data_IF_008703457143
#
_entry.id   IF_008703457143
#
_cell.length_a   1.000
_cell.length_b   1.000
_cell.length_c   1.000
_cell.angle_alpha   90.00
_cell.angle_beta   90.00
_cell.angle_gamma   90.00
#
_symmetry.space_group_name_H-M   'P 1'
#
loop_
_entity.id
_entity.type
_entity.pdbx_description
1 polymer ?
#
# COMPACT_ATOMS: atom_id res chain seq x y z
N UNK A 1 -34.86 -30.34 1.59
CA UNK A 1 -33.36 -29.30 1.73
C UNK A 1 -32.69 -28.34 0.81
N UNK A 2 -32.97 -26.99 1.54
CA UNK A 2 -32.41 -25.97 -0.02
C UNK A 2 -31.49 -26.27 -0.45
N UNK A 3 -31.33 -26.40 -1.59
CA UNK A 3 -29.97 -26.28 -2.34
C UNK A 3 -28.98 -25.05 -2.00
N UNK A 4 -29.78 -23.96 -1.77
CA UNK A 4 -29.36 -22.64 -1.87
C UNK A 4 -28.41 -22.49 -0.44
N UNK A 5 -29.26 -22.70 0.66
CA UNK A 5 -29.13 -23.40 1.91
C UNK A 5 -27.54 -24.16 1.83
N UNK A 6 -27.46 -25.24 1.21
CA UNK A 6 -26.16 -25.90 1.36
C UNK A 6 -25.05 -25.44 0.61
N UNK A 7 -25.64 -24.82 -0.68
CA UNK A 7 -24.41 -23.93 -1.39
C UNK A 7 -23.65 -22.80 -0.09
N UNK A 8 -25.00 -21.86 0.66
CA UNK A 8 -24.31 -21.10 1.48
C UNK A 8 -23.66 -21.44 2.99
N UNK A 9 -23.54 -23.07 3.60
CA UNK A 9 -22.92 -23.35 4.42
C UNK A 9 -21.91 -23.76 4.09
N UNK A 10 -21.31 -24.49 2.31
CA UNK A 10 -20.37 -25.17 2.11
C UNK A 10 -19.41 -23.90 1.73
N UNK A 11 -19.90 -22.77 1.45
CA UNK A 11 -18.92 -21.02 1.01
C UNK A 11 -18.02 -20.61 2.69
N UNK A 12 -19.60 -20.75 3.47
CA UNK A 12 -18.57 -20.14 4.97
C UNK A 12 -18.02 -21.29 5.48
N UNK A 13 -17.97 -22.52 5.44
CA UNK A 13 -16.85 -23.27 6.08
C UNK A 13 -15.69 -24.01 5.32
N UNK A 14 -15.69 -23.54 4.23
CA UNK A 14 -14.33 -23.91 3.32
C UNK A 14 -13.06 -23.94 4.10
N UNK A 15 -12.66 -24.87 3.94
CA UNK A 15 -11.38 -25.28 4.86
C UNK A 15 -10.17 -24.41 4.01
N UNK A 16 -10.36 -23.42 3.16
CA UNK A 16 -9.42 -22.86 2.23
C UNK A 16 -9.97 -21.51 2.18
N UNK A 17 -10.73 -20.89 3.16
CA UNK A 17 -11.29 -19.44 3.12
C UNK A 17 -10.06 -18.64 3.05
N UNK A 18 -8.97 -18.91 4.52
CA UNK A 18 -7.79 -18.00 4.12
C UNK A 18 -7.36 -17.49 3.15
N UNK A 19 -6.95 -18.62 2.06
CA UNK A 19 -6.54 -18.10 0.59
C UNK A 19 -7.16 -17.07 -0.21
N UNK A 20 -8.92 -16.73 0.44
CA UNK A 20 -9.42 -15.86 -0.55
C UNK A 20 -9.18 -14.61 0.10
N UNK A 21 -8.54 -14.28 1.41
CA UNK A 21 -8.30 -13.35 2.20
C UNK A 21 -7.15 -12.25 1.91
N UNK A 22 -6.12 -13.21 0.74
CA UNK A 22 -4.90 -12.30 0.43
C UNK A 22 -4.84 -12.73 -1.30
N UNK A 23 -5.11 -11.94 -2.28
CA UNK A 23 -4.86 -12.01 -3.47
C UNK A 23 -3.43 -10.85 -4.55
N UNK A 24 -3.33 -11.43 -5.63
CA UNK A 24 -2.47 -10.43 -6.18
C UNK A 24 -3.67 -10.24 -6.94
N UNK A 25 -3.76 -8.62 -7.03
CA UNK A 25 -4.62 -8.16 -8.27
C UNK A 25 -4.04 -8.12 -9.40
N UNK A 26 -3.05 -7.26 -9.50
CA UNK A 26 -2.04 -6.89 -10.68
C UNK A 26 -0.34 -7.22 -10.60
N UNK A 27 0.07 -7.65 -11.42
CA UNK A 27 2.00 -7.17 -11.65
C UNK A 27 1.76 -6.93 -13.04
N UNK A 28 2.46 -5.39 -12.72
CA UNK A 28 2.38 -5.00 -13.76
C UNK A 28 3.91 -5.43 -14.56
N UNK A 29 3.75 -5.52 -16.07
CA UNK A 29 5.32 -5.43 -16.52
C UNK A 29 6.24 -4.33 -16.40
N UNK A 30 7.49 -4.88 -15.99
CA UNK A 30 8.16 -3.57 -15.32
C UNK A 30 8.41 -3.42 -17.19
N UNK A 31 9.36 -2.00 -17.51
CA UNK A 31 9.57 -1.43 -18.58
C UNK A 31 11.07 -2.03 -19.42
N UNK A 32 10.87 -3.09 -20.77
CA UNK A 32 12.04 -3.49 -21.03
C UNK A 32 13.24 -2.76 -20.89
N UNK A 33 13.90 -2.70 -20.33
CA UNK A 33 15.04 -2.45 -19.70
C UNK A 33 16.43 -3.50 -20.62
N UNK A 34 17.41 -2.67 -20.76
CA UNK A 34 18.79 -3.78 -20.90
C UNK A 34 19.13 -4.59 -19.96
N UNK A 35 19.60 -5.99 -20.19
CA UNK A 35 20.17 -6.83 -18.95
C UNK A 35 21.56 -6.31 -18.42
N UNK A 36 21.62 -6.16 -17.35
CA UNK A 36 22.99 -5.82 -16.88
C UNK A 36 23.36 -6.88 -15.87
N UNK A 37 24.89 -7.36 -15.99
CA UNK A 37 24.83 -8.56 -14.98
C UNK A 37 25.29 -7.88 -13.77
N UNK A 38 24.72 -7.72 -12.32
CA UNK A 38 25.11 -7.30 -11.50
C UNK A 38 25.88 -8.10 -10.77
N UNK A 39 25.46 -9.42 -10.93
CA UNK A 39 26.45 -10.32 -10.12
C UNK A 39 27.79 -10.10 -10.70
N UNK A 40 28.25 -10.35 -11.96
CA UNK A 40 29.57 -10.16 -12.26
C UNK A 40 30.26 -9.00 -12.69
N UNK A 41 29.58 -7.89 -12.22
CA UNK A 41 30.22 -6.52 -12.74
C UNK A 41 31.40 -6.27 -11.74
N UNK A 42 32.47 -5.49 -12.46
CA UNK A 42 33.86 -5.34 -12.40
C UNK A 42 34.57 -3.84 -12.20
N UNK A 43 34.29 -3.03 -11.47
CA UNK A 43 34.82 -1.51 -11.90
C UNK A 43 35.89 -1.17 -13.07
N UNK A 44 36.71 -1.99 -12.88
CA UNK A 44 37.93 -2.02 -13.71
C UNK A 44 37.70 -2.47 -15.05
N UNK A 45 36.55 -2.77 -15.43
CA UNK A 45 35.90 -3.40 -16.76
C UNK A 45 35.87 -2.54 -17.51
N UNK A 46 35.09 -1.09 -16.98
CA UNK A 46 34.23 -0.47 -17.21
C UNK A 46 35.07 0.43 -18.32
N UNK A 47 34.82 0.92 -20.00
CA UNK A 47 35.69 1.32 -20.68
C UNK A 47 34.52 2.39 -21.48
N UNK A 48 33.31 1.84 -21.12
CA UNK A 48 32.18 2.50 -22.30
C UNK A 48 30.75 2.66 -21.37
N UNK A 49 30.17 3.24 -21.91
CA UNK A 49 28.67 3.29 -21.17
C UNK A 49 27.80 2.16 -21.20
N UNK A 50 28.04 0.97 -22.11
CA UNK A 50 27.41 0.10 -22.02
C UNK A 50 27.86 -1.37 -20.84
N UNK A 51 29.00 -0.93 -20.70
CA UNK A 51 29.43 -1.52 -19.66
C UNK A 51 29.08 -0.91 -18.02
N UNK A 52 27.83 -0.25 -17.88
CA UNK A 52 27.13 0.51 -16.77
C UNK A 52 26.09 0.05 -16.77
N UNK A 53 24.97 -0.02 -15.68
CA UNK A 53 23.19 -0.20 -16.07
C UNK A 53 23.15 1.02 -16.78
N UNK A 54 22.12 0.41 -17.84
CA UNK A 54 21.79 1.74 -18.34
C UNK A 54 20.44 2.62 -17.54
N UNK A 55 20.37 1.73 -16.37
CA UNK A 55 18.69 2.75 -15.97
C UNK A 55 19.05 2.29 -14.23
N UNK A 56 18.73 3.02 -13.17
CA UNK A 56 18.48 3.13 -11.65
C UNK A 56 17.32 4.02 -11.61
N UNK A 57 16.58 3.77 -10.28
CA UNK A 57 15.56 4.79 -9.94
C UNK A 57 14.89 5.81 -10.31
N UNK A 58 15.98 6.73 -9.98
CA UNK A 58 16.06 8.19 -10.88
C UNK A 58 15.59 7.76 -12.33
N UNK A 59 16.12 7.25 -12.94
CA UNK A 59 16.53 7.62 -14.28
C UNK A 59 17.30 6.95 -14.98
N UNK A 60 17.40 6.85 -16.44
CA UNK A 60 18.60 6.39 -17.32
C UNK A 60 20.06 7.24 -17.04
N UNK A 61 21.02 6.50 -17.60
CA UNK A 61 22.27 6.53 -17.52
C UNK A 61 22.36 8.47 -18.39
N UNK A 62 22.81 9.47 -17.47
CA UNK A 62 23.31 10.38 -18.05
C UNK A 62 24.73 10.72 -19.11
N UNK A 63 24.68 10.08 -20.26
CA UNK A 63 25.89 10.37 -21.32
C UNK A 63 26.79 11.47 -21.18
N UNK A 64 25.36 12.84 -20.73
CA UNK A 64 26.80 14.12 -20.85
C UNK A 64 27.23 14.19 -19.50
N UNK A 65 27.54 13.39 -18.64
CA UNK A 65 28.46 13.88 -17.49
C UNK A 65 28.90 12.45 -17.18
N UNK A 66 28.96 11.27 -18.14
CA UNK A 66 29.78 9.95 -17.92
C UNK A 66 31.12 10.94 -18.17
N UNK A 67 32.00 10.27 -17.45
CA UNK A 67 33.63 10.16 -17.17
C UNK A 67 34.36 9.13 -16.83
N UNK A 68 34.92 8.35 -17.94
CA UNK A 68 35.75 7.49 -17.96
C UNK A 68 37.22 7.49 -18.37
N UNK A 69 37.83 7.44 -17.54
CA UNK A 69 39.31 7.62 -18.14
C UNK A 69 40.30 6.84 -16.65
N UNK A 70 41.97 7.35 -17.03
CA UNK A 70 42.96 6.39 -16.67
C UNK A 70 42.80 6.02 -14.71
N UNK A 71 41.94 6.81 -14.20
CA UNK A 71 41.95 7.24 -12.57
C UNK A 71 40.41 6.90 -12.02
N UNK A 72 39.98 6.27 -12.96
CA UNK A 72 38.29 5.21 -13.03
C UNK A 72 37.56 6.29 -13.68
N UNK A 73 36.00 5.54 -13.17
CA UNK A 73 34.77 6.31 -13.90
C UNK A 73 34.03 7.26 -12.67
N UNK A 74 33.60 8.11 -13.45
CA UNK A 74 32.50 8.85 -12.62
C UNK A 74 30.88 8.39 -13.76
N UNK A 75 29.84 8.22 -13.05
CA UNK A 75 28.57 8.14 -13.77
C UNK A 75 27.64 8.73 -12.95
N UNK A 76 26.34 9.44 -13.63
CA UNK A 76 25.25 9.96 -12.93
C UNK A 76 23.87 9.04 -13.48
N UNK A 77 23.04 8.51 -12.71
CA UNK A 77 21.56 7.92 -13.40
C UNK A 77 20.82 9.50 -12.64
N UNK A 78 19.90 9.98 -13.70
CA UNK A 78 19.07 10.75 -13.23
C UNK A 78 17.59 11.48 -13.87
N UNK A 79 16.88 11.63 -13.37
CA UNK A 79 15.68 12.54 -14.15
C UNK A 79 16.13 13.59 -15.41
N UNK A 80 14.84 13.60 -16.35
CA UNK A 80 15.02 14.69 -17.05
C UNK A 80 15.07 15.79 -16.67
N UNK A 81 14.92 16.51 -15.32
CA UNK A 81 14.82 18.02 -14.80
C UNK A 81 16.53 17.69 -13.94
N UNK A 82 16.97 16.81 -13.76
CA UNK A 82 18.14 16.59 -13.17
C UNK A 82 17.59 17.22 -11.40
N UNK A 83 16.46 16.64 -11.12
CA UNK A 83 16.39 17.13 -9.70
C UNK A 83 16.57 15.77 -8.76
N UNK A 84 16.26 14.57 -9.91
CA UNK A 84 17.04 13.61 -8.92
C UNK A 84 17.73 12.69 -9.63
N UNK A 85 18.37 12.26 -8.65
CA UNK A 85 19.85 11.81 -9.02
C UNK A 85 20.89 10.13 -8.26
N UNK A 86 21.30 9.58 -8.46
CA UNK A 86 21.96 8.87 -8.39
C UNK A 86 23.67 9.15 -8.77
N UNK A 87 24.42 9.23 -8.24
CA UNK A 87 25.81 9.72 -8.50
C UNK A 87 27.03 8.34 -7.96
N UNK A 88 27.73 8.00 -9.11
CA UNK A 88 28.77 6.87 -8.11
C UNK A 88 29.73 7.29 -9.33
N UNK A 89 30.62 7.06 -8.26
CA UNK A 89 32.23 7.11 -8.66
C UNK A 89 33.03 6.24 -7.98
N UNK A 90 33.99 5.28 -9.18
CA UNK A 90 35.10 4.76 -8.69
C UNK A 90 36.34 5.19 -8.90
N UNK A 91 37.17 5.03 -7.65
CA UNK A 91 38.57 5.57 -8.47
C UNK A 91 39.69 4.31 -8.46
N UNK A 92 40.62 4.17 -9.48
CA UNK A 92 41.32 2.86 -9.68
C UNK A 92 42.50 3.13 -8.88
N UNK A 93 42.98 3.76 -8.15
CA UNK A 93 43.70 4.62 -7.37
C UNK A 93 43.64 3.68 -5.82
N UNK A 94 42.71 4.08 -4.92
CA UNK A 94 41.89 3.79 -3.93
C UNK A 94 41.26 2.69 -3.46
N UNK A 95 40.88 1.92 -5.31
CA UNK A 95 40.37 1.01 -5.49
C UNK A 95 38.35 0.86 -4.26
N UNK A 96 37.91 2.44 -4.56
CA UNK A 96 36.82 2.71 -3.78
C UNK A 96 35.79 2.74 -4.78
N UNK A 97 34.84 2.44 -4.63
CA UNK A 97 33.35 3.24 -4.79
C UNK A 97 32.84 4.29 -4.01
N UNK A 98 32.23 5.90 -4.33
CA UNK A 98 31.46 6.28 -3.73
C UNK A 98 30.28 6.56 -4.55
N UNK A 99 29.15 6.28 -3.65
CA UNK A 99 27.71 6.85 -4.23
C UNK A 99 27.27 7.67 -3.22
N UNK A 100 26.22 8.44 -3.95
CA UNK A 100 25.45 9.61 -3.37
C UNK A 100 24.08 9.46 -4.39
N UNK A 101 22.87 10.12 -3.23
CA UNK A 101 21.76 10.28 -3.79
C UNK A 101 21.15 11.47 -3.72
N UNK A 102 20.57 12.28 -4.47
CA UNK A 102 19.85 13.23 -4.16
C UNK A 102 17.93 13.02 -5.29
N UNK A 103 17.19 13.67 -4.17
CA UNK A 103 15.65 13.70 -4.88
C UNK A 103 14.90 15.29 -4.45
N UNK A 104 14.51 15.64 -5.85
CA UNK A 104 13.89 17.21 -5.32
C UNK A 104 14.82 18.16 -5.04
N UNK A 105 16.03 18.08 -5.24
CA UNK A 105 17.17 18.82 -4.56
C UNK A 105 17.74 18.70 -3.22
N UNK A 106 16.92 17.59 -2.60
CA UNK A 106 17.14 17.21 -1.34
C UNK A 106 18.29 16.14 -1.37
N UNK A 107 19.39 16.33 -0.69
CA UNK A 107 20.39 15.11 -0.15
C UNK A 107 19.97 14.07 0.47
N UNK A 108 20.40 13.28 -0.32
CA UNK A 108 19.78 11.43 0.36
C UNK A 108 21.17 11.14 1.23
N UNK A 109 21.48 10.00 1.28
CA UNK A 109 22.45 9.30 1.71
C UNK A 109 23.87 9.10 0.99
N UNK A 110 25.04 8.82 1.58
CA UNK A 110 26.40 8.53 1.06
C UNK A 110 26.71 7.71 1.37
N UNK A 111 27.76 6.93 0.62
CA UNK A 111 28.53 5.90 1.00
C UNK A 111 29.49 5.42 0.24
N UNK A 112 31.19 4.83 0.67
CA UNK A 112 32.11 4.85 0.55
C UNK A 112 32.44 3.03 0.85
N UNK A 113 32.83 2.70 -0.32
CA UNK A 113 33.04 1.11 -0.46
C UNK A 113 34.17 0.45 -1.19
N UNK A 114 35.13 -0.20 -0.77
CA UNK A 114 35.93 -1.19 -1.25
C UNK A 114 35.42 -1.45 -2.41
N UNK A 115 35.95 -1.68 -4.13
CA UNK A 115 35.31 -2.07 -5.30
C UNK A 115 35.29 -4.00 -5.39
N UNK A 116 35.40 -4.41 -3.82
CA UNK A 116 35.57 -5.79 -3.57
C UNK A 116 34.03 -6.27 -3.64
N UNK A 117 33.03 -4.82 -3.08
CA UNK A 117 31.57 -5.04 -2.65
C UNK A 117 31.10 -5.10 -3.77
N UNK A 118 29.98 -6.01 -3.98
CA UNK A 118 28.93 -6.13 -5.15
C UNK A 118 28.29 -4.52 -5.44
N UNK A 119 28.16 -4.43 -6.44
CA UNK A 119 27.56 -2.97 -6.58
C UNK A 119 25.93 -3.09 -6.56
N UNK A 120 25.19 -3.82 -6.48
CA UNK A 120 23.71 -3.93 -6.10
C UNK A 120 23.90 -3.76 -4.27
N UNK A 121 25.02 -4.26 -3.34
CA UNK A 121 24.84 -3.82 -2.06
C UNK A 121 25.78 -2.56 -2.07
N UNK A 122 26.21 -1.93 -3.10
CA UNK A 122 27.04 -0.57 -2.86
C UNK A 122 25.58 0.55 -2.99
N UNK A 123 24.86 0.09 -3.94
CA UNK A 123 23.54 0.81 -3.98
C UNK A 123 22.51 1.37 -2.83
N UNK A 124 22.52 -0.45 -2.65
CA UNK A 124 21.71 -1.04 -1.12
C UNK A 124 22.36 -0.20 0.25
N UNK A 125 23.58 0.35 0.33
CA UNK A 125 23.56 0.91 1.74
C UNK A 125 23.36 2.37 1.47
N UNK A 126 23.18 2.87 -0.03
CA UNK A 126 22.30 4.25 0.36
C UNK A 126 20.95 4.16 1.16
N UNK A 127 21.06 3.15 1.65
CA UNK A 127 19.46 3.00 2.48
C UNK A 127 19.70 1.91 3.72
N UNK A 128 21.33 2.00 4.52
CA UNK A 128 21.41 1.26 5.27
C UNK A 128 20.81 1.71 6.64
N UNK A 129 20.84 3.04 6.72
CA UNK A 129 20.29 3.79 7.74
C UNK A 129 18.77 3.80 7.24
N UNK A 130 17.86 3.07 6.81
CA UNK A 130 16.08 3.81 6.15
C UNK A 130 16.74 4.66 5.38
N UNK A 131 15.06 4.42 4.89
CA UNK A 131 14.76 5.79 3.97
C UNK A 131 15.05 6.92 4.45
N UNK A 132 15.73 8.15 3.54
CA UNK A 132 16.57 9.60 3.86
C UNK A 132 15.35 10.44 4.46
N UNK A 133 15.48 11.02 5.37
CA UNK A 133 14.50 11.40 6.59
C UNK A 133 14.21 12.60 5.77
N UNK A 134 14.93 13.34 5.24
CA UNK A 134 14.16 14.80 4.33
C UNK A 134 13.34 14.37 3.24
N UNK A 135 13.95 13.47 2.25
CA UNK A 135 13.01 12.61 1.31
C UNK A 135 11.78 12.59 1.96
N UNK A 136 11.68 11.67 3.10
CA UNK A 136 10.60 11.12 3.81
C UNK A 136 9.29 12.79 4.04
N UNK A 137 10.43 13.69 4.56
CA UNK A 137 9.23 14.78 5.40
C UNK A 137 9.07 15.52 4.23
N UNK A 138 9.94 15.37 3.09
CA UNK A 138 9.35 16.70 1.51
C UNK A 138 8.68 15.65 1.25
N UNK A 139 8.20 14.36 0.97
CA UNK A 139 7.42 13.55 0.42
C UNK A 139 6.32 13.79 1.07
N UNK A 140 5.79 13.56 2.33
CA UNK A 140 4.91 13.83 3.03
C UNK A 140 4.19 15.19 3.11
N UNK A 141 4.84 16.60 2.70
CA UNK A 141 4.37 17.78 2.80
C UNK A 141 4.48 17.80 1.19
N UNK A 142 4.71 17.18 0.84
CA UNK A 142 4.73 17.39 -1.11
C UNK A 142 2.91 16.88 -1.58
N UNK A 143 3.02 15.31 -1.13
CA UNK A 143 1.99 14.66 -1.42
C UNK A 143 0.83 14.75 -0.39
N UNK A 144 1.21 14.67 0.82
CA UNK A 144 -0.26 15.54 1.80
C UNK A 144 -0.88 16.78 1.24
N UNK A 145 0.19 17.70 0.63
CA UNK A 145 -0.27 18.91 0.82
C UNK A 145 -1.00 18.97 -0.81
N UNK A 146 -1.09 17.89 -1.37
CA UNK A 146 -1.82 17.88 -2.84
C UNK A 146 -3.18 17.23 -2.26
N UNK A 147 -3.11 16.01 -2.09
CA UNK A 147 -4.05 15.14 -1.81
C UNK A 147 -5.07 14.46 -0.16
N UNK A 148 -5.62 14.58 -0.42
CA UNK A 148 -6.52 13.68 0.95
C UNK A 148 -5.67 12.20 1.15
N UNK A 149 -4.12 11.91 1.65
CA UNK A 149 -3.88 11.07 2.03
C UNK A 149 -2.51 11.31 3.41
N UNK A 150 -3.03 10.09 4.20
CA UNK A 150 -1.27 10.00 5.42
C UNK A 150 -0.30 9.25 4.42
N UNK A 151 1.01 9.78 5.07
CA UNK A 151 2.35 9.72 4.63
C UNK A 151 2.51 9.18 5.55
N UNK A 152 2.75 8.30 5.93
CA UNK A 152 3.39 7.47 7.27
C UNK A 152 4.89 7.39 6.87
N UNK A 153 5.75 8.42 7.52
CA UNK A 153 7.20 8.36 7.90
C UNK A 153 7.85 6.90 8.42
N UNK A 154 8.78 6.81 7.61
CA UNK A 154 9.50 5.35 8.26
C UNK A 154 9.91 5.69 9.47
N UNK A 155 9.71 4.72 10.27
CA UNK A 155 10.70 4.40 11.88
C UNK A 155 12.10 4.32 11.15
N UNK A 156 13.17 4.67 12.00
CA UNK A 156 15.07 4.48 11.80
C UNK A 156 14.89 3.26 11.73
N UNK A 157 13.62 2.67 12.04
CA UNK A 157 13.78 0.88 12.43
C UNK A 157 13.52 -0.29 11.06
N UNK A 158 12.83 0.34 10.51
CA UNK A 158 12.00 -0.02 9.25
C UNK A 158 13.45 -0.73 7.89
N UNK A 159 13.24 -1.68 7.81
CA UNK A 159 14.14 -1.96 7.23
C UNK A 159 13.65 -1.46 5.46
N UNK A 160 14.40 -0.85 4.80
CA UNK A 160 14.31 -0.39 3.79
C UNK A 160 14.66 -1.65 2.50
N UNK A 161 13.55 -1.95 1.70
CA UNK A 161 14.08 -2.76 0.48
C UNK A 161 14.36 -2.04 -0.67
N UNK A 162 15.87 -2.44 -1.34
CA UNK A 162 16.54 -2.19 -2.04
C UNK A 162 16.15 -2.84 -3.21
N UNK A 163 15.23 -2.81 -4.36
CA UNK A 163 15.26 -3.75 -5.76
C UNK A 163 15.94 -3.29 -6.32
N UNK A 164 17.14 -3.53 -7.16
CA UNK A 164 17.74 -3.28 -8.64
C UNK A 164 16.88 -3.39 -9.80
N UNK A 165 16.69 -2.47 -10.58
CA UNK A 165 17.11 -1.23 -10.91
C UNK A 165 16.17 0.22 -10.07
N UNK A 166 15.27 -0.30 -9.98
CA UNK A 166 14.12 0.31 -9.22
C UNK A 166 14.09 1.26 -7.74
N UNK A 167 14.61 0.35 -7.34
CA UNK A 167 15.34 0.99 -5.70
C UNK A 167 14.25 0.79 -4.75
N UNK A 168 13.81 1.52 -3.74
CA UNK A 168 13.07 1.43 -2.74
C UNK A 168 11.53 1.74 -3.45
N UNK A 169 10.81 0.81 -2.56
CA UNK A 169 9.57 0.70 -2.62
C UNK A 169 8.40 1.07 -1.70
N UNK A 170 7.43 2.24 -1.98
CA UNK A 170 6.43 2.43 -1.35
C UNK A 170 5.03 1.70 -1.33
N UNK A 171 3.66 1.77 -0.43
CA UNK A 171 2.87 1.18 -0.42
C UNK A 171 1.46 2.01 -0.28
N UNK A 172 0.81 2.58 -1.34
CA UNK A 172 -0.18 2.79 -1.02
C UNK A 172 -1.78 1.89 -0.76
N UNK A 173 -1.93 2.49 0.60
CA UNK A 173 -2.89 1.81 0.63
C UNK A 173 -4.18 2.09 1.28
N UNK A 174 -5.12 1.31 1.04
CA UNK A 174 -6.85 1.73 1.00
C UNK A 174 -8.02 1.14 1.15
N UNK A 175 -8.94 0.75 2.09
CA UNK A 175 -9.97 0.03 1.82
C UNK A 175 -10.86 -0.17 0.89
N UNK A 176 -11.15 -0.71 -0.31
CA UNK A 176 -11.92 -1.09 -1.35
C UNK A 176 -13.33 -2.32 -0.70
N UNK A 177 -14.27 -1.60 -1.15
CA UNK A 177 -15.11 -2.88 -1.26
C UNK A 177 -14.91 -4.08 -1.92
N UNK A 178 -15.41 -5.34 -1.79
CA UNK A 178 -14.82 -6.45 -1.89
C UNK A 178 -15.89 -6.79 -3.59
N UNK A 179 -16.85 -6.20 -4.04
CA UNK A 179 -17.41 -6.47 -5.08
C UNK A 179 -16.87 -5.35 -6.30
N UNK A 180 -16.01 -3.93 -5.63
CA UNK A 180 -15.02 -3.27 -6.62
C UNK A 180 -13.51 -3.56 -7.09
N UNK A 181 -13.61 -5.02 -6.21
CA UNK A 181 -12.26 -5.36 -6.91
C UNK A 181 -11.72 -5.75 -7.70
N UNK A 182 -12.58 -6.07 -8.66
CA UNK A 182 -12.69 -6.04 -10.34
C UNK A 182 -12.49 -5.00 -10.98
N UNK A 183 -13.27 -3.76 -10.37
CA UNK A 183 -13.31 -2.44 -10.82
C UNK A 183 -11.73 -1.80 -10.48
N UNK A 184 -11.17 -2.01 -9.72
CA UNK A 184 -9.78 -1.26 -8.85
C UNK A 184 -8.83 -2.08 -9.56
N UNK A 185 -8.56 -3.66 -10.38
CA UNK A 185 -7.82 -4.08 -11.25
C UNK A 185 -8.00 -3.77 -12.08
N UNK A 186 -9.15 -3.48 -12.63
CA UNK A 186 -9.57 -2.84 -14.36
C UNK A 186 -8.61 -1.38 -14.52
N UNK A 187 -8.27 -0.76 -13.44
CA UNK A 187 -7.96 0.67 -13.64
C UNK A 187 -6.52 0.15 -13.62
N UNK A 188 -5.77 -0.50 -12.60
CA UNK A 188 -4.70 -0.49 -12.50
C UNK A 188 -3.88 -1.50 -14.20
N UNK A 189 -4.55 -2.25 -14.50
CA UNK A 189 -4.44 -2.82 -15.75
C UNK A 189 -4.08 -1.68 -16.99
N UNK A 190 -5.46 -0.71 -17.22
CA UNK A 190 -5.22 0.37 -17.76
C UNK A 190 -4.09 1.38 -17.13
N UNK A 191 -3.94 1.60 -16.19
CA UNK A 191 -2.30 2.44 -15.65
C UNK A 191 -1.19 1.07 -16.22
N UNK A 192 -0.89 0.08 -15.99
CA UNK A 192 -0.10 -0.76 -16.58
C UNK A 192 0.11 -0.62 -17.76
N UNK A 193 -1.20 -0.24 -18.18
CA UNK A 193 -1.03 -0.92 -20.13
C UNK A 193 -0.54 0.37 -20.82
N UNK A 194 -0.77 1.48 -20.00
CA UNK A 194 0.05 2.98 -20.36
C UNK A 194 1.75 3.11 -20.38
N UNK A 195 2.41 2.27 -19.78
CA UNK A 195 3.17 2.12 -19.73
C UNK A 195 4.15 2.93 -19.38
N UNK A 196 4.19 2.37 -17.80
CA UNK A 196 5.56 3.60 -17.35
C UNK A 196 6.18 3.28 -17.12
N UNK A 197 7.72 4.17 -16.91
CA UNK A 197 8.32 4.34 -16.66
C UNK A 197 9.36 3.28 -15.48
N UNK A 198 8.65 2.53 -14.94
CA UNK A 198 8.28 2.19 -13.41
C UNK A 198 7.57 0.67 -13.92
N UNK A 199 8.04 -0.54 -12.70
CA UNK A 199 7.08 -1.38 -12.74
C UNK A 199 6.10 -1.64 -11.28
N UNK A 200 5.20 -1.73 -11.28
CA UNK A 200 4.47 -2.18 -10.01
C UNK A 200 3.69 -2.71 -9.88
N UNK A 201 3.20 -3.07 -8.63
CA UNK A 201 2.18 -4.32 -8.48
C UNK A 201 1.22 -3.73 -7.20
N UNK A 202 -0.21 -4.65 -7.17
CA UNK A 202 -1.11 -4.87 -6.59
C UNK A 202 -1.50 -6.11 -5.67
N UNK A 203 -1.66 -6.20 -4.61
CA UNK A 203 -2.37 -7.08 -3.95
C UNK A 203 -3.47 -6.52 -2.63
N UNK A 204 -4.29 -7.09 -2.42
CA UNK A 204 -5.25 -7.41 -1.87
C UNK A 204 -5.76 -8.11 -0.89
N UNK A 205 -5.60 -7.56 0.85
CA UNK A 205 -5.54 -8.47 2.02
C UNK A 205 -6.83 -7.94 2.88
N UNK A 206 -7.22 -8.98 3.33
CA UNK A 206 -8.29 -8.86 4.56
C UNK A 206 -7.61 -8.01 5.96
N UNK A 207 -7.82 -6.98 6.67
CA UNK A 207 -7.56 -6.62 7.53
C UNK A 207 -8.06 -6.17 8.26
N UNK A 208 -8.39 -5.99 9.91
CA UNK A 208 -9.16 -5.57 10.79
C UNK A 208 -8.92 -4.04 11.21
N UNK A 209 -9.96 -3.60 11.07
CA UNK A 209 -10.06 -1.96 11.17
C UNK A 209 -10.75 -1.86 12.71
N UNK A 210 -10.55 -1.10 13.58
CA UNK A 210 -10.96 -0.42 14.87
C UNK A 210 -10.88 0.61 14.51
N UNK A 211 -12.36 1.54 14.36
CA UNK A 211 -12.48 2.69 14.15
C UNK A 211 -13.14 3.41 15.41
N UNK A 212 -13.02 4.54 16.01
CA UNK A 212 -13.09 5.27 16.92
C UNK A 212 -13.82 6.44 16.65
N UNK A 213 -15.03 6.84 16.53
CA UNK A 213 -15.68 7.65 16.34
C UNK A 213 -16.29 8.66 17.65
N UNK A 214 -15.63 9.94 17.88
CA UNK A 214 -15.53 10.77 18.98
C UNK A 214 -17.05 11.42 19.11
N UNK A 215 -17.47 10.99 20.17
CA UNK A 215 -18.63 12.23 20.45
C UNK A 215 -18.49 13.24 20.60
N UNK A 216 -19.80 14.29 19.81
CA UNK A 216 -19.83 15.62 19.50
C UNK A 216 -18.41 15.98 18.89
N UNK A 217 -18.00 15.37 17.74
CA UNK A 217 -16.76 15.62 17.25
C UNK A 217 -17.11 14.71 15.73
N UNK A 218 -17.45 13.71 15.78
CA UNK A 218 -18.01 12.73 14.69
C UNK A 218 -18.81 13.37 14.25
N UNK A 219 -19.22 12.95 12.52
CA UNK A 219 -19.97 13.43 12.27
C UNK A 219 -21.71 12.31 12.30
N UNK A 220 -22.60 13.26 12.96
CA UNK A 220 -23.67 12.98 13.31
C UNK A 220 -24.18 11.33 13.44
N UNK A 221 -24.53 11.06 12.37
CA UNK A 221 -25.14 9.36 11.65
C UNK A 221 -23.81 8.69 12.73
N UNK A 222 -22.57 8.79 13.05
CA UNK A 222 -21.86 7.99 14.12
C UNK A 222 -22.63 7.76 15.41
N UNK A 223 -23.48 8.62 15.85
CA UNK A 223 -24.15 8.76 16.96
C UNK A 223 -25.39 7.10 16.90
N UNK A 224 -26.01 6.82 15.70
CA UNK A 224 -26.40 5.53 15.86
C UNK A 224 -26.05 4.83 15.58
N UNK A 225 -25.89 3.87 16.21
CA UNK A 225 -25.09 2.46 16.00
C UNK A 225 -25.79 1.40 14.98
N UNK A 226 -27.21 1.85 14.20
CA UNK A 226 -27.82 1.26 13.31
C UNK A 226 -27.37 1.96 11.99
N UNK A 227 -27.17 2.98 11.89
CA UNK A 227 -26.56 4.19 10.71
C UNK A 227 -25.31 3.33 10.86
N UNK A 228 -24.24 3.54 12.09
CA UNK A 228 -22.83 2.79 11.99
C UNK A 228 -23.06 2.00 11.59
N UNK A 229 -23.21 0.74 11.42
CA UNK A 229 -23.69 -0.39 11.05
C UNK A 229 -23.84 -0.44 9.56
N UNK A 230 -24.97 -0.13 9.53
CA UNK A 230 -25.51 -0.17 8.02
C UNK A 230 -24.29 1.09 6.82
N UNK A 231 -23.66 1.85 7.03
CA UNK A 231 -22.74 2.76 6.78
C UNK A 231 -21.19 1.46 6.54
N UNK A 232 -20.84 0.82 7.24
CA UNK A 232 -19.74 -0.04 7.63
C UNK A 232 -19.65 -0.90 6.42
N UNK A 233 -20.72 -1.91 6.57
CA UNK A 233 -21.43 -2.58 5.26
C UNK A 233 -21.15 -2.27 3.91
N UNK A 234 -22.15 -1.09 3.60
CA UNK A 234 -21.78 -0.54 2.34
C UNK A 234 -20.53 0.36 2.20
N UNK A 235 -19.69 0.28 2.93
CA UNK A 235 -18.80 0.61 2.34
C UNK A 235 -17.45 -0.41 2.20
N UNK A 236 -17.47 -1.77 2.87
CA UNK A 236 -16.41 -2.59 3.10
C UNK A 236 -16.89 -3.44 2.66
N UNK A 237 -18.64 -4.04 2.47
CA UNK A 237 -19.25 -5.10 1.74
C UNK A 237 -19.24 -6.20 2.92
N UNK A 238 -18.75 -6.22 4.24
CA UNK A 238 -18.40 -6.91 5.18
C UNK A 238 -19.45 -6.83 6.30
N UNK A 239 -19.88 -7.56 7.24
CA UNK A 239 -20.35 -7.25 8.42
C UNK A 239 -19.49 -7.17 9.67
N UNK A 240 -19.52 -5.73 10.34
CA UNK A 240 -19.16 -5.37 11.44
C UNK A 240 -18.74 -6.53 12.06
N UNK A 241 -17.67 -6.94 13.27
CA UNK A 241 -17.40 -8.23 14.11
C UNK A 241 -18.18 -7.92 15.38
N UNK A 242 -18.60 -7.02 15.56
CA UNK A 242 -19.60 -6.62 16.91
C UNK A 242 -20.54 -5.24 17.13
N UNK A 243 -21.17 -4.83 17.52
CA UNK A 243 -22.18 -3.80 17.69
C UNK A 243 -21.65 -2.74 18.22
N UNK A 244 -21.59 -1.67 17.43
CA UNK A 244 -20.44 -0.34 18.34
C UNK A 244 -20.79 -0.60 19.88
N UNK A 245 -19.63 0.10 20.59
CA UNK A 245 -20.12 0.26 21.68
C UNK A 245 -19.36 1.49 21.91
N UNK A 246 -19.80 2.52 23.35
CA UNK A 246 -19.24 3.36 23.83
C UNK A 246 -18.69 3.26 24.74
N UNK A 247 -17.50 3.88 24.44
CA UNK A 247 -16.09 3.42 25.14
C UNK A 247 -15.40 5.07 25.37
N UNK A 248 -14.70 4.94 26.96
CA UNK A 248 -14.46 6.43 27.61
C UNK A 248 -13.10 6.26 27.00
N UNK A 249 -12.46 7.00 26.51
CA UNK A 249 -10.76 7.22 26.03
C UNK A 249 -10.02 8.57 26.42
N UNK A 250 -9.40 8.53 27.32
CA UNK A 250 -8.65 10.15 27.68
C UNK A 250 -9.56 10.51 27.86
N UNK A 251 -10.53 10.26 28.68
CA UNK A 251 -11.70 11.76 29.08
C UNK A 251 -12.79 12.03 28.27
N UNK A 252 -12.92 11.03 26.64
CA UNK A 252 -13.61 11.34 25.99
C UNK A 252 -14.68 10.45 25.53
N UNK A 253 -15.78 10.79 24.92
CA UNK A 253 -16.48 9.37 25.06
C UNK A 253 -16.05 9.71 23.32
N UNK A 254 -16.29 7.69 23.07
CA UNK A 254 -15.75 7.30 21.79
C UNK A 254 -17.21 6.32 20.92
N UNK A 255 -17.42 5.71 20.16
CA UNK A 255 -18.08 5.10 19.33
C UNK A 255 -16.93 4.13 18.96
N UNK A 256 -17.07 3.22 19.30
CA UNK A 256 -16.04 2.06 19.02
C UNK A 256 -16.66 1.05 17.61
N UNK A 257 -16.16 0.62 16.77
CA UNK A 257 -16.84 -0.47 15.76
C UNK A 257 -15.19 -0.69 15.48
N UNK A 258 -15.34 -2.34 15.34
CA UNK A 258 -14.54 -3.41 15.08
C UNK A 258 -15.47 -3.87 14.04
N UNK A 259 -14.55 -3.91 12.28
CA UNK A 259 -14.83 -4.26 11.50
C UNK A 259 -13.31 -5.05 10.72
N UNK A 260 -14.02 -5.66 9.55
CA UNK A 260 -13.05 -6.18 8.41
C UNK A 260 -13.02 -5.07 7.39
N UNK A 261 -11.65 -5.12 6.71
CA UNK A 261 -11.96 -4.25 5.31
C UNK A 261 -10.99 -4.94 4.19
N UNK A 262 -11.42 -4.95 3.38
CA UNK A 262 -10.26 -5.73 2.39
C UNK A 262 -10.01 -4.24 1.93
N UNK A 263 -8.28 -4.49 2.38
CA UNK A 263 -7.24 -3.39 1.95
C UNK A 263 -6.54 -4.00 0.52
N UNK A 264 -6.58 -2.59 -0.79
CA UNK A 264 -5.89 -2.75 -1.80
C UNK A 264 -4.59 -2.12 -1.61
N UNK A 265 -3.32 -2.84 -1.83
CA UNK A 265 -2.07 -2.48 -1.54
C UNK A 265 -1.43 -2.27 -2.66
N UNK A 266 -0.82 -0.96 -2.95
CA UNK A 266 0.08 -0.99 -4.65
C UNK A 266 1.21 -0.26 -3.79
N UNK A 267 2.35 -0.85 -4.63
CA UNK A 267 3.32 -1.48 -4.26
C UNK A 267 4.03 -0.28 -5.72
N UNK A 268 4.52 0.63 -5.46
CA UNK A 268 4.95 1.68 -6.36
C UNK A 268 6.76 1.83 -6.15
N UNK A 269 7.48 2.12 -6.84
CA UNK A 269 9.38 2.36 -6.69
C UNK A 269 9.11 3.98 -6.42
N UNK A 270 9.30 4.68 -5.66
CA UNK A 270 9.58 6.10 -4.80
C UNK A 270 9.54 7.22 -5.71
N UNK A 271 10.29 6.50 -7.10
CA UNK A 271 10.49 7.46 -8.51
C UNK A 271 9.37 7.40 -9.05
N UNK A 272 8.34 6.53 -8.98
CA UNK A 272 6.93 6.54 -9.70
C UNK A 272 6.32 7.40 -9.06
N UNK A 273 6.30 7.30 -7.21
CA UNK A 273 5.06 7.66 -6.69
C UNK A 273 4.41 9.13 -7.20
N UNK A 274 4.93 10.27 -7.76
CA UNK A 274 4.19 11.09 -7.90
C UNK A 274 3.02 10.73 -9.19
N UNK A 275 3.34 10.00 -10.33
CA UNK A 275 2.50 9.84 -11.55
C UNK A 275 1.80 8.93 -10.83
N UNK A 276 1.94 7.74 -10.37
CA UNK A 276 1.53 7.17 -9.61
C UNK A 276 -0.27 7.25 -9.03
N UNK A 277 0.20 8.65 -8.11
CA UNK A 277 -0.98 9.04 -7.36
C UNK A 277 -1.33 9.76 -8.84
N UNK A 278 -1.08 10.74 -9.25
CA UNK A 278 -1.73 11.60 -10.24
C UNK A 278 -2.86 10.82 -11.21
N UNK A 279 -2.22 9.42 -11.95
CA UNK A 279 -2.97 8.48 -12.58
C UNK A 279 -3.96 7.78 -11.38
N UNK A 280 -3.94 7.73 -10.48
CA UNK A 280 -4.90 7.11 -9.21
C UNK A 280 -5.75 8.27 -8.90
N UNK A 281 -5.46 9.82 -8.69
CA UNK A 281 -6.21 10.53 -8.67
C UNK A 281 -7.32 10.82 -9.66
N UNK A 282 -6.89 10.68 -11.07
CA UNK A 282 -7.82 10.85 -12.09
C UNK A 282 -8.89 9.77 -12.56
N UNK A 283 -8.76 8.54 -11.87
CA UNK A 283 -9.40 7.41 -11.44
C UNK A 283 -10.83 7.81 -10.15
N UNK A 284 -11.46 6.43 -10.75
CA UNK A 284 -12.35 6.60 -9.74
C UNK A 284 -11.79 5.91 -8.05
N UNK A 285 -11.16 5.72 -7.31
CA UNK A 285 -10.05 5.33 -6.87
C UNK A 285 -10.06 6.31 -5.14
N UNK A 286 -9.85 5.98 -4.48
CA UNK A 286 -10.44 7.26 -3.71
C UNK A 286 -8.90 8.16 -2.94
N UNK A 287 -7.88 8.64 -4.09
CA UNK A 287 -6.68 9.30 -4.48
C UNK A 287 -7.51 10.88 -4.55
N UNK A 288 -7.75 11.78 -3.66
CA UNK A 288 -8.62 12.71 -3.99
C UNK A 288 -7.65 13.60 -4.02
N UNK A 289 -7.46 14.63 -4.59
CA UNK A 289 -6.81 16.24 -4.16
C UNK A 289 -7.46 17.01 -3.43
N UNK A 290 -6.67 17.66 -2.59
CA UNK A 290 -7.14 18.84 -1.81
C UNK A 290 -8.15 19.89 -2.31
N UNK A 291 -8.13 20.26 -3.25
CA UNK A 291 -9.16 21.04 -3.68
C UNK A 291 -10.87 21.02 -3.58
N UNK A 292 -10.89 19.24 -2.72
CA UNK A 292 -12.36 18.59 -3.01
C UNK A 292 -12.72 18.33 -1.46
N UNK A 293 -13.21 17.76 -0.81
CA UNK A 293 -14.58 18.06 0.33
C UNK A 293 -13.19 16.54 0.78
N UNK A 294 -13.00 17.05 1.82
CA UNK A 294 -12.15 16.14 2.56
C UNK A 294 -12.55 14.54 3.13
N UNK A 295 -11.75 13.45 2.30
CA UNK A 295 -12.48 11.78 3.43
C UNK A 295 -12.22 11.51 4.42
N UNK A 296 -13.35 10.76 4.88
CA UNK A 296 -13.24 10.68 6.08
C UNK A 296 -12.29 9.63 6.35
N UNK A 297 -11.54 9.69 7.68
CA UNK A 297 -9.95 8.81 8.39
C UNK A 297 -9.86 7.66 8.25
N UNK A 298 -11.10 6.99 8.13
CA UNK A 298 -11.46 5.46 8.18
C UNK A 298 -11.39 4.80 6.14
N UNK A 299 -11.69 5.63 5.85
CA UNK A 299 -11.17 5.27 4.31
C UNK A 299 -10.23 6.05 3.85
N UNK A 300 -9.61 6.75 4.13
CA UNK A 300 -8.38 8.02 3.87
C UNK A 300 -7.50 6.66 3.84
N UNK A 301 -6.72 6.84 2.03
CA UNK A 301 -5.66 6.27 1.85
C UNK A 301 -4.03 6.23 2.79
N UNK A 302 -3.19 5.60 2.83
CA UNK A 302 -2.25 5.57 3.69
C UNK A 302 -1.08 5.15 3.18
N UNK A 303 0.11 5.84 2.92
CA UNK A 303 1.32 5.39 1.90
C UNK A 303 2.04 5.38 2.57
N UNK A 304 2.63 4.20 2.95
CA UNK A 304 3.64 3.50 3.96
C UNK A 304 4.71 2.74 3.41
N UNK A 305 5.94 2.52 4.00
CA UNK A 305 7.21 2.12 3.73
C UNK A 305 6.92 0.43 3.49
N UNK A 306 7.18 0.07 2.42
CA UNK A 306 7.31 -1.39 2.01
C UNK A 306 7.79 -2.43 3.06
N UNK A 307 7.38 -3.51 3.86
CA UNK A 307 7.46 -4.34 5.14
C UNK A 307 6.98 -3.90 6.25
N UNK A 308 6.19 -2.76 6.37
CA UNK A 308 5.48 -2.23 7.25
C UNK A 308 5.16 -3.43 8.30
N UNK A 309 4.32 -4.81 7.81
CA UNK A 309 3.75 -5.75 8.50
C UNK A 309 4.74 -6.24 9.52
N UNK A 310 5.97 -6.66 8.60
CA UNK A 310 7.11 -7.40 9.59
C UNK A 310 7.66 -7.06 10.38
N UNK A 311 6.87 -5.50 10.77
CA UNK A 311 7.64 -5.39 11.82
C UNK A 311 6.66 -4.82 12.83
N UNK A 312 5.62 -4.44 12.40
CA UNK A 312 4.51 -3.97 13.10
C UNK A 312 3.40 -5.01 13.29
N UNK A 313 2.33 -5.67 14.12
CA UNK A 313 1.08 -6.17 13.87
C UNK A 313 0.21 -5.52 13.66
N UNK A 314 0.47 -3.95 13.66
CA UNK A 314 -0.91 -3.04 13.86
C UNK A 314 -0.45 -0.86 13.63
N UNK A 315 -0.87 -0.34 13.20
CA UNK A 315 -0.75 1.02 13.57
C UNK A 315 -1.78 1.86 13.36
N UNK A 316 -1.90 3.18 14.60
CA UNK A 316 -3.34 3.60 14.94
C UNK A 316 -3.05 5.27 14.06
N UNK A 317 -3.90 5.70 13.41
CA UNK A 317 -4.05 7.36 12.57
C UNK A 317 -4.91 7.75 13.37
N UNK A 318 -4.55 9.07 14.00
CA UNK A 318 -5.30 10.15 14.55
C UNK A 318 -6.05 10.93 13.64
N UNK A 319 -7.58 11.32 13.13
CA UNK A 319 -7.69 12.76 12.68
C UNK A 319 -8.61 13.36 14.21
N UNK A 320 -7.71 14.50 14.54
CA UNK A 320 -8.39 15.33 15.78
C UNK A 320 -9.53 16.51 15.07
N UNK A 321 -9.65 16.32 13.92
CA UNK A 321 -10.31 17.72 13.23
C UNK A 321 -11.59 16.71 13.07
N UNK A 322 -11.76 15.58 12.17
CA UNK A 322 -13.08 14.85 12.16
C UNK A 322 -13.59 14.09 13.60
N UNK A 323 -12.91 14.07 14.15
CA UNK A 323 -12.88 13.27 15.66
C UNK A 323 -13.00 11.75 15.39
N UNK A 324 -12.06 11.20 14.32
CA UNK A 324 -11.61 9.92 14.15
C UNK A 324 -10.90 9.33 14.49
N UNK A 325 -10.42 8.14 15.10
CA UNK A 325 -9.03 7.27 14.94
C UNK A 325 -9.45 6.18 14.40
N UNK A 326 -8.21 5.54 13.76
CA UNK A 326 -8.64 3.99 13.01
C UNK A 326 -7.11 3.68 13.55
N UNK A 327 -7.21 2.31 13.77
CA UNK A 327 -6.59 1.39 14.47
C UNK A 327 -6.46 -0.19 13.53
N UNK A 328 -5.30 -0.17 12.47
CA UNK A 328 -4.99 -1.17 11.42
C UNK A 328 -4.21 -2.26 11.75
N UNK A 329 -5.28 -3.27 12.05
CA UNK A 329 -4.24 -4.84 12.37
C UNK A 329 -4.06 -5.55 11.24
N UNK A 330 -2.85 -6.50 11.04
CA UNK A 330 -2.63 -7.33 10.27
C UNK A 330 -3.06 -8.51 10.72
N UNK A 331 -4.32 -9.90 9.95
CA UNK A 331 -4.89 -10.78 10.85
C UNK A 331 -4.24 -12.41 9.98
N UNK A 332 -3.12 -11.82 9.15
CA UNK A 332 -2.50 -12.99 8.48
C UNK A 332 -0.98 -13.14 8.32
N UNK A 333 -0.05 -13.90 8.63
CA UNK A 333 1.41 -13.68 8.06
C UNK A 333 0.88 -13.47 6.19
N UNK A 334 1.63 -12.45 5.50
CA UNK A 334 1.44 -12.21 4.47
C UNK A 334 2.30 -13.04 3.96
N UNK A 335 1.41 -13.40 3.06
CA UNK A 335 2.05 -14.62 1.10
C UNK A 335 2.52 -13.93 0.81
N UNK A 336 3.94 -14.71 0.21
CA UNK A 336 4.71 -13.91 -0.52
C UNK A 336 3.87 -13.29 -2.27
N UNK A 337 4.41 -12.37 -2.76
CA UNK A 337 4.06 -12.32 -3.94
C UNK A 337 3.75 -13.25 -5.16
N UNK A 338 5.34 -13.66 -4.82
CA UNK A 338 5.12 -14.96 -5.77
C UNK A 338 4.46 -16.22 -6.22
N UNK A 339 3.84 -16.19 -4.23
CA UNK A 339 3.23 -17.74 -4.18
C UNK A 339 1.51 -17.31 -4.84
N UNK A 340 1.42 -16.23 -4.05
CA UNK A 340 -0.02 -15.08 -4.67
C UNK A 340 -0.11 -15.47 -6.07
N UNK A 341 0.99 -14.98 -6.66
CA UNK A 341 0.76 -14.89 -8.62
C UNK A 341 0.92 -16.13 -8.92
N UNK A 342 0.91 -17.40 -8.26
CA UNK A 342 0.58 -18.72 -8.72
C UNK A 342 -1.05 -18.93 -8.70
N UNK A 343 -1.81 -18.06 -8.04
CA UNK A 343 -3.71 -18.60 -7.71
C UNK A 343 -4.04 -17.85 -8.48
N UNK A 344 -5.60 -18.25 -8.87
CA UNK A 344 -6.24 -17.83 -10.19
C UNK A 344 -7.09 -16.52 -9.34
N UNK A 345 -6.52 -15.31 -9.09
CA UNK A 345 -6.73 -14.24 -8.59
C UNK A 345 -8.35 -14.12 -9.20
N UNK A 346 -9.01 -14.64 -10.42
CA UNK A 346 -10.41 -14.06 -11.19
C UNK A 346 -11.03 -15.11 -10.10
N UNK A 347 -10.83 -16.09 -9.90
CA UNK A 347 -11.46 -17.12 -8.75
C UNK A 347 -11.67 -17.21 -7.71
N UNK A 348 -10.84 -16.35 -6.96
CA UNK A 348 -10.24 -15.75 -5.75
C UNK A 348 -11.00 -14.74 -5.10
N UNK A 349 -11.26 -13.47 -6.29
CA UNK A 349 -12.67 -12.36 -6.73
C UNK A 349 -14.08 -12.88 -6.95
N UNK A 350 -14.30 -14.21 -7.45
CA UNK A 350 -15.82 -14.52 -7.60
C UNK A 350 -15.84 -15.31 -6.21
N UNK A 351 -14.75 -15.83 -5.79
CA UNK A 351 -15.28 -16.96 -4.32
C UNK A 351 -15.67 -15.87 -3.28
N UNK A 352 -14.51 -14.45 -3.36
CA UNK A 352 -14.65 -13.64 -2.16
C UNK A 352 -16.34 -12.73 -1.93
N UNK A 353 -16.44 -12.52 -3.96
CA UNK A 353 -17.89 -11.66 -3.98
C UNK A 353 -19.14 -12.89 -3.61
N UNK A 354 -18.86 -14.30 -4.02
CA UNK A 354 -20.11 -15.26 -2.77
C UNK A 354 -19.69 -14.99 -1.42
N UNK A 355 -18.70 -15.19 -0.80
CA UNK A 355 -18.67 -15.12 0.47
C UNK A 355 -19.45 -13.69 1.23
N UNK A 356 -18.84 -12.69 0.58
CA UNK A 356 -19.97 -11.79 0.82
C UNK A 356 -20.84 -11.60 1.31
N UNK A 357 -21.99 -12.08 -0.26
CA UNK A 357 -23.05 -12.22 -0.37
C UNK A 357 -23.77 -12.82 0.17
N UNK A 358 -23.28 -14.42 0.80
CA UNK A 358 -23.53 -15.25 1.83
C UNK A 358 -23.59 -14.26 3.06
N UNK A 359 -22.92 -13.97 3.37
CA UNK A 359 -22.63 -13.24 4.74
C UNK A 359 -24.28 -12.39 4.80
N UNK A 360 -24.08 -11.44 4.15
CA UNK A 360 -24.91 -10.67 3.79
C UNK A 360 -26.99 -11.08 3.91
N UNK A 361 -26.74 -12.40 3.10
CA UNK A 361 -27.75 -12.95 2.77
C UNK A 361 -28.16 -13.57 4.38
N UNK A 362 -26.94 -14.10 5.39
CA UNK A 362 -27.45 -14.65 6.48
C UNK A 362 -27.90 -13.64 7.83
N UNK A 363 -27.61 -12.66 7.54
CA UNK A 363 -27.93 -11.39 8.38
C UNK A 363 -29.34 -10.62 7.82
N UNK A 364 -29.36 -11.03 6.62
CA UNK A 364 -30.72 -10.37 6.19
C UNK A 364 -32.07 -11.82 6.97
N UNK A 365 -31.48 -12.97 6.97
CA UNK A 365 -32.34 -13.84 7.27
C UNK A 365 -32.53 -14.02 8.96
N UNK A 366 -31.24 -13.70 9.06
CA UNK A 366 -30.94 -13.19 10.94
C UNK A 366 -32.12 -12.40 11.56
N UNK A 367 -32.05 -11.18 10.89
CA UNK A 367 -32.76 -10.05 11.08
C UNK A 367 -34.75 -10.35 10.86
N UNK A 368 -34.87 -11.24 9.65
CA UNK A 368 -36.02 -11.73 9.94
C UNK A 368 -37.24 -12.24 10.71
N UNK A 369 -35.58 -13.47 11.08
CA UNK A 369 -36.13 -13.76 12.21
C UNK A 369 -36.34 -13.48 13.67
N UNK A 370 -35.07 -12.32 14.04
CA UNK A 370 -35.52 -11.38 15.18
C UNK A 370 -36.79 -11.08 15.13
N UNK A 371 -37.35 -9.95 13.97
CA UNK A 371 -38.50 -9.36 13.76
C UNK A 371 -39.61 -10.72 14.09
N UNK A 372 -39.65 -11.51 13.69
CA UNK A 372 -40.83 -12.71 13.89
C UNK A 372 -41.39 -12.78 15.27
N UNK A 373 -40.03 -13.17 16.06
CA UNK A 373 -39.43 -13.57 17.31
C UNK A 373 -40.21 -12.62 18.28
N UNK A 374 -39.75 -10.92 17.53
CA UNK A 374 -40.86 -10.05 18.71
C UNK A 374 -41.93 -9.45 18.25
N UNK A 375 -42.43 -10.05 17.15
CA UNK A 375 -44.19 -9.99 16.71
C UNK A 375 -44.91 -11.20 17.87
N UNK A 376 -43.83 -12.02 17.88
CA UNK A 376 -44.43 -13.44 18.25
C UNK A 376 -44.69 -13.50 19.96
N UNK A 377 -43.89 -12.22 20.72
CA UNK A 377 -43.84 -12.22 22.03
C UNK A 377 -45.41 -11.59 22.46
N UNK A 378 -45.95 -12.19 22.98
CA UNK A 378 -47.36 -12.07 23.57
C UNK A 378 -47.21 -10.64 24.66
N UNK A 379 -48.09 -9.44 23.83
CA UNK A 379 -48.48 -8.41 24.07
C UNK A 379 -49.04 -8.73 26.09
N UNK A 380 -48.12 -8.49 27.13
CA UNK A 380 -48.79 -8.53 28.47
C UNK A 380 -49.88 -7.68 28.76
N UNK A 381 -51.26 -8.19 28.15
CA UNK A 381 -52.45 -7.47 29.07
C UNK A 381 -52.44 -7.48 29.97
N UNK A 382 -51.92 -6.03 30.59
CA UNK A 382 -52.59 -5.86 32.27
C UNK A 382 -53.65 -5.31 32.12
N UNK A 383 -54.68 -6.13 32.98
CA UNK A 383 -55.51 -5.75 33.36
C UNK A 383 -56.00 -4.42 34.08
#
# INVERSE_FOLDING_TARGET
MDETKTEQDNILNDPNLGEIFQLAVINSKPPKREKFDWANFKPQAVKSAEDLPSYLVFGPLNHGTLIINADGFNAEWSDPEQKAKIVLNWNSKTHKYTASQVWDGEEGSATQQDDTTPLIQVFAMLYEDGFPKNWDAKAKEQFEGKYYLTWLEGNERLPTYFAAPDGVFRVISFPVMIKNLRHARTILEHISAETPNYGFFATATLMQQDVYYKLGTAPDWTRDIAMCMTQSIGETGLIPQDIPRTEEIEGAQWNHLVRDAMMLHVFVPFAGMRDMLQKLSESPMPIIERTDAPIRRDLLPVVSPQGLPEKLNSFTLDDTIQGIRVTYTFLAPEIALDDLLTLDSNSQIDRLEKFSDAILDQLSADVEEAKRKAEEKPRIVTE
#
